data_IF_785495051641
#
_entry.id   IF_785495051641
#
_cell.length_a   1.000
_cell.length_b   1.000
_cell.length_c   1.000
_cell.angle_alpha   90.00
_cell.angle_beta   90.00
_cell.angle_gamma   90.00
#
_symmetry.space_group_name_H-M   'P 1'
#
loop_
_entity.id
_entity.type
_entity.pdbx_description
1 polymer ?
#
# COMPACT_ATOMS: atom_id res chain seq x y z
N UNK A 1 9.90 14.51 -16.38
CA UNK A 1 10.01 15.28 -15.49
C UNK A 1 11.05 16.12 -16.26
N UNK A 2 12.04 16.10 -16.03
CA UNK A 2 13.49 16.47 -16.94
C UNK A 2 13.34 17.00 -18.21
N UNK A 3 12.87 16.22 -19.18
CA UNK A 3 12.66 16.24 -20.17
C UNK A 3 11.53 17.19 -20.45
N UNK A 4 10.83 17.86 -20.19
CA UNK A 4 9.93 18.56 -20.24
C UNK A 4 9.19 19.21 -19.05
N UNK A 5 9.93 20.28 -18.02
CA UNK A 5 8.98 20.75 -16.92
C UNK A 5 7.99 21.65 -17.10
N UNK A 6 7.60 22.18 -18.39
CA UNK A 6 6.54 23.47 -19.23
C UNK A 6 5.46 22.25 -18.74
N UNK A 7 5.59 21.20 -19.60
CA UNK A 7 4.23 20.27 -19.89
C UNK A 7 3.76 19.48 -18.63
N UNK A 8 4.71 19.20 -17.77
CA UNK A 8 4.19 19.10 -16.27
C UNK A 8 3.69 20.18 -15.64
N UNK A 9 3.76 21.74 -15.81
CA UNK A 9 3.56 22.98 -15.32
C UNK A 9 2.23 23.13 -15.85
N UNK A 10 2.03 23.06 -17.05
CA UNK A 10 0.74 23.35 -18.06
C UNK A 10 0.04 21.98 -17.05
N UNK A 11 0.19 20.67 -17.47
CA UNK A 11 -0.57 19.73 -16.42
C UNK A 11 -1.41 20.45 -15.24
N UNK A 12 -0.15 21.13 -14.25
CA UNK A 12 -1.03 21.27 -12.77
C UNK A 12 -1.40 22.75 -12.63
N UNK A 13 -1.41 23.35 -13.83
CA UNK A 13 -2.10 24.50 -13.88
C UNK A 13 -3.79 24.74 -13.18
N UNK A 14 -3.67 25.23 -11.92
CA UNK A 14 -5.59 25.16 -11.43
C UNK A 14 -5.23 23.92 -10.43
N UNK A 15 -4.44 23.21 -10.32
CA UNK A 15 -4.71 22.57 -9.48
C UNK A 15 -3.92 22.62 -8.01
N UNK A 16 -3.63 24.02 -7.71
CA UNK A 16 -3.61 24.30 -6.27
C UNK A 16 -4.37 23.95 -5.48
N UNK A 17 -5.94 24.08 -5.34
CA UNK A 17 -6.68 23.25 -4.33
C UNK A 17 -6.86 22.20 -4.09
N UNK A 18 -6.60 21.42 -5.71
CA UNK A 18 -6.48 20.03 -5.09
C UNK A 18 -5.01 19.48 -4.28
N UNK A 19 -4.21 20.17 -4.87
CA UNK A 19 -2.97 19.73 -3.91
C UNK A 19 -2.83 19.95 -2.40
N UNK A 20 -3.87 21.27 -2.46
CA UNK A 20 -3.96 21.45 -0.51
C UNK A 20 -5.02 20.53 -0.15
N UNK A 21 -5.78 20.05 -0.45
CA UNK A 21 -6.98 19.14 0.12
C UNK A 21 -6.11 17.44 0.25
N UNK A 22 -5.01 17.53 -1.05
CA UNK A 22 -4.76 15.79 -0.27
C UNK A 22 -3.47 16.45 0.36
N UNK A 23 -2.93 17.03 0.37
CA UNK A 23 -2.22 17.62 1.61
C UNK A 23 -2.22 17.65 3.10
N UNK A 24 -3.83 18.17 3.24
CA UNK A 24 -4.23 17.97 4.38
C UNK A 24 -4.92 16.57 4.83
N UNK A 25 -4.95 15.65 3.89
CA UNK A 25 -4.97 13.87 4.41
C UNK A 25 -4.42 13.85 5.31
N UNK A 26 -2.79 13.96 5.37
CA UNK A 26 -2.25 13.77 5.89
C UNK A 26 -1.82 13.72 7.73
N UNK A 27 -3.40 15.00 8.08
CA UNK A 27 -3.92 15.20 9.48
C UNK A 27 -4.82 14.42 9.89
N UNK A 28 -5.40 13.13 9.13
CA UNK A 28 -6.08 12.68 9.03
C UNK A 28 -5.79 10.57 9.34
N UNK A 29 -6.38 10.39 10.60
CA UNK A 29 -5.75 8.65 10.68
C UNK A 29 -6.35 7.75 9.72
N UNK A 30 -7.35 7.86 9.18
CA UNK A 30 -7.92 6.72 8.45
C UNK A 30 -8.84 7.13 7.49
N UNK A 31 -9.58 6.13 6.66
CA UNK A 31 -10.05 6.48 4.95
C UNK A 31 -11.50 5.75 5.27
N UNK A 32 -12.54 6.25 5.45
CA UNK A 32 -13.91 5.57 5.22
C UNK A 32 -14.25 5.91 3.90
N UNK A 33 -14.79 4.88 2.94
CA UNK A 33 -15.58 5.13 1.71
C UNK A 33 -16.82 5.99 1.95
N UNK A 34 -17.44 7.10 1.26
CA UNK A 34 -18.49 7.49 1.42
C UNK A 34 -19.47 6.87 1.02
N UNK A 35 -19.81 5.92 0.18
CA UNK A 35 -20.47 5.04 -0.54
C UNK A 35 -20.86 3.61 0.35
N UNK A 36 -22.14 3.77 0.67
CA UNK A 36 -23.14 2.69 1.43
C UNK A 36 -23.17 1.37 0.41
N UNK A 37 -22.64 0.00 0.85
CA UNK A 37 -22.81 -1.22 0.00
C UNK A 37 -24.45 -1.41 -0.14
N UNK A 38 -24.75 -1.40 -1.54
CA UNK A 38 -26.00 -1.90 -2.04
C UNK A 38 -26.89 -1.24 -1.73
N UNK A 39 -27.19 0.30 -2.14
CA UNK A 39 -28.12 0.95 -1.35
C UNK A 39 -29.30 0.60 -2.71
N UNK A 40 -29.49 1.29 -4.03
CA UNK A 40 -30.65 1.12 -5.33
C UNK A 40 -29.36 0.36 -6.77
N UNK A 41 -28.39 0.30 -6.33
CA UNK A 41 -27.51 -0.16 -7.53
C UNK A 41 -26.86 -1.61 -7.06
N UNK A 42 -26.42 -2.25 -7.76
CA UNK A 42 -25.83 -3.94 -7.57
C UNK A 42 -24.23 -3.50 -7.45
N UNK A 43 -23.71 -2.32 -7.85
CA UNK A 43 -22.85 -1.97 -8.28
C UNK A 43 -21.68 -0.56 -7.18
N UNK A 44 -21.07 -1.15 -6.44
CA UNK A 44 -20.84 0.19 -5.39
C UNK A 44 -19.73 0.76 -6.24
N UNK A 45 -19.94 2.39 -6.62
CA UNK A 45 -18.99 2.99 -6.87
C UNK A 45 -18.19 2.91 -5.78
N UNK A 46 -16.97 2.85 -6.82
CA UNK A 46 -15.52 3.22 -6.18
C UNK A 46 -14.83 4.91 -5.98
N UNK A 47 -14.38 4.94 -4.97
CA UNK A 47 -13.68 6.60 -4.58
C UNK A 47 -13.09 6.96 -6.26
N UNK A 48 -13.35 8.27 -6.80
CA UNK A 48 -12.12 8.29 -7.87
C UNK A 48 -10.75 8.59 -7.29
N UNK A 49 -9.67 7.36 -7.19
CA UNK A 49 -8.42 7.58 -6.04
C UNK A 49 -7.19 8.11 -7.31
N UNK A 50 -7.63 8.85 -8.83
CA UNK A 50 -6.30 9.50 -9.68
C UNK A 50 -6.05 10.64 -8.99
N UNK A 51 -6.76 11.51 -8.25
CA UNK A 51 -6.65 13.44 -8.17
C UNK A 51 -5.51 12.76 -6.42
N UNK A 52 -5.69 11.33 -5.89
CA UNK A 52 -4.61 11.61 -4.84
C UNK A 52 -3.43 11.03 -4.86
N UNK A 53 -2.87 10.82 -6.70
CA UNK A 53 -1.75 10.63 -6.81
C UNK A 53 -1.24 12.00 -7.75
N UNK A 54 -2.13 12.93 -7.89
CA UNK A 54 -1.71 14.22 -8.79
C UNK A 54 -0.54 15.18 -8.03
N UNK A 55 -0.04 14.88 -6.67
CA UNK A 55 0.69 16.14 -6.55
C UNK A 55 2.02 15.02 -6.24
N UNK A 56 2.62 13.73 -6.96
CA UNK A 56 3.82 13.00 -6.86
C UNK A 56 4.06 14.31 -8.25
N UNK A 57 3.90 14.21 -9.23
CA UNK A 57 4.71 15.28 -10.03
C UNK A 57 4.71 16.31 -10.22
N UNK A 58 3.73 16.84 -9.30
CA UNK A 58 4.13 18.36 -9.13
C UNK A 58 5.27 18.67 -7.76
N UNK A 59 5.57 17.28 -7.09
CA UNK A 59 6.43 17.74 -6.14
C UNK A 59 8.00 17.29 -6.74
N UNK A 60 7.93 16.28 -7.84
CA UNK A 60 9.14 16.14 -8.49
C UNK A 60 9.42 17.58 -9.42
N UNK A 61 8.57 18.34 -9.93
CA UNK A 61 8.48 19.37 -10.82
C UNK A 61 8.96 20.73 -10.02
N UNK A 62 8.68 20.70 -8.32
CA UNK A 62 8.85 21.49 -7.98
C UNK A 62 10.57 21.43 -6.91
N UNK A 63 11.15 20.31 -6.83
CA UNK A 63 12.52 19.67 -6.99
C UNK A 63 13.15 20.30 -8.18
N UNK A 64 12.76 19.86 -9.69
CA UNK A 64 13.32 20.15 -10.48
C UNK A 64 13.52 21.90 -10.73
N UNK A 65 12.55 22.33 -10.26
CA UNK A 65 12.34 24.15 -10.27
C UNK A 65 13.30 24.53 -8.95
N UNK A 66 14.30 24.14 -8.45
CA UNK A 66 14.86 24.63 -6.88
C UNK A 66 14.14 24.51 -5.58
N UNK A 67 12.82 23.95 -5.53
CA UNK A 67 12.22 24.05 -4.23
C UNK A 67 11.97 22.43 -3.58
N UNK A 68 13.16 21.93 -3.56
CA UNK A 68 13.51 20.81 -2.98
C UNK A 68 13.24 20.56 -1.57
N UNK A 69 13.07 21.58 -0.71
CA UNK A 69 13.00 21.85 0.38
C UNK A 69 11.14 21.23 0.79
N UNK A 70 10.34 22.22 -0.29
CA UNK A 70 9.15 22.14 -0.99
C UNK A 70 8.29 20.42 -0.83
N UNK A 71 8.77 20.27 -2.14
CA UNK A 71 9.05 18.56 -2.83
C UNK A 71 9.24 17.54 -2.14
N UNK A 72 10.48 17.92 -0.98
CA UNK A 72 10.73 16.71 0.02
C UNK A 72 9.38 16.67 0.93
N UNK A 73 8.86 18.33 1.81
CA UNK A 73 7.84 18.09 2.80
C UNK A 73 6.41 17.68 2.01
N UNK A 74 6.50 17.73 0.73
CA UNK A 74 5.35 17.37 0.10
C UNK A 74 4.87 15.69 -0.11
N UNK A 75 6.03 15.10 -0.21
CA UNK A 75 5.98 14.29 -0.30
C UNK A 75 6.09 13.19 0.58
N UNK A 76 7.42 13.64 1.85
CA UNK A 76 6.78 12.83 3.28
C UNK A 76 5.51 13.26 3.78
N UNK A 77 4.66 14.10 3.53
CA UNK A 77 3.09 14.47 3.38
C UNK A 77 2.25 13.12 3.55
N UNK A 78 2.78 13.08 1.76
CA UNK A 78 1.89 11.85 0.92
C UNK A 78 2.00 10.97 1.73
N UNK A 79 3.00 10.57 1.84
CA UNK A 79 3.62 8.73 2.74
C UNK A 79 2.85 8.83 4.14
N UNK A 80 2.65 9.73 4.73
CA UNK A 80 1.97 9.96 5.73
C UNK A 80 0.66 9.40 5.56
N UNK A 81 -0.45 10.23 4.34
CA UNK A 81 -1.50 9.86 3.60
C UNK A 81 -1.72 8.65 3.75
N UNK A 82 -0.49 7.95 2.75
CA UNK A 82 -0.37 6.86 2.05
C UNK A 82 -0.42 5.55 3.37
N UNK A 83 0.31 5.60 4.45
CA UNK A 83 0.49 4.79 5.51
C UNK A 83 -1.02 4.92 6.19
N UNK A 84 -1.59 6.01 6.70
CA UNK A 84 -2.87 5.93 7.06
C UNK A 84 -3.94 4.81 6.35
N UNK A 85 -4.16 5.32 5.09
CA UNK A 85 -5.21 4.88 4.12
C UNK A 85 -4.29 3.44 3.83
N UNK A 86 -3.55 3.00 3.92
CA UNK A 86 -2.76 1.43 4.25
C UNK A 86 -3.34 0.70 4.98
N UNK A 87 -3.14 0.85 6.27
CA UNK A 87 -3.81 0.34 7.21
C UNK A 87 -5.17 0.49 7.83
N UNK A 88 -5.32 1.67 7.55
CA UNK A 88 -7.22 1.93 8.50
C UNK A 88 -7.45 2.75 7.07
N UNK A 89 -7.54 2.32 6.03
CA UNK A 89 -8.44 1.96 4.71
C UNK A 89 -9.77 1.36 5.31
N UNK A 90 -10.94 1.07 5.12
CA UNK A 90 -11.85 0.79 4.92
C UNK A 90 -12.34 -0.84 4.07
N UNK A 91 -11.57 -0.06 2.86
CA UNK A 91 -11.57 -1.02 1.44
C UNK A 91 -10.53 -1.70 1.07
N UNK A 92 -9.90 -2.59 0.64
CA UNK A 92 -8.96 -3.27 0.08
C UNK A 92 -8.54 -2.35 -1.02
N UNK A 93 -9.29 -1.74 -2.07
CA UNK A 93 -8.53 -1.15 -2.61
C UNK A 93 -8.26 0.39 -2.46
N UNK A 94 -8.60 1.09 -1.21
CA UNK A 94 -7.98 2.03 -0.17
C UNK A 94 -6.98 2.05 0.31
N UNK A 95 -6.52 0.20 0.44
CA UNK A 95 -5.05 0.05 1.14
C UNK A 95 -4.12 -0.19 0.53
N UNK A 96 -4.56 -0.81 -0.77
CA UNK A 96 -3.94 -1.03 -1.78
C UNK A 96 -3.36 0.77 -3.02
N UNK A 97 -4.19 1.54 -3.18
CA UNK A 97 -3.98 3.05 -3.00
C UNK A 97 -3.11 3.42 -1.90
N UNK A 98 -3.68 3.32 -0.97
CA UNK A 98 -2.19 3.81 0.47
C UNK A 98 -0.91 3.35 -0.31
N UNK A 99 -0.84 2.24 -0.20
CA UNK A 99 0.62 1.60 -0.39
C UNK A 99 1.35 1.76 -1.68
N UNK A 100 0.76 2.49 -2.66
CA UNK A 100 1.19 2.73 -3.81
C UNK A 100 1.49 3.82 -3.51
N UNK A 101 0.40 5.01 -2.78
CA UNK A 101 1.19 6.21 -2.67
C UNK A 101 2.42 6.01 -2.08
N UNK A 102 2.77 5.39 -0.77
CA UNK A 102 3.79 5.16 -0.11
C UNK A 102 4.85 4.91 -0.49
N UNK A 103 4.81 3.82 -2.11
CA UNK A 103 6.13 3.31 -2.97
C UNK A 103 6.15 4.20 -3.41
N UNK A 104 5.42 5.40 -4.27
CA UNK A 104 5.37 5.95 -5.52
C UNK A 104 6.07 7.20 -4.41
N UNK A 105 5.95 7.94 -3.83
CA UNK A 105 6.44 9.10 -3.32
C UNK A 105 7.75 8.57 -2.32
N UNK A 106 7.96 7.44 -1.99
CA UNK A 106 8.94 6.80 -1.29
C UNK A 106 10.33 7.18 -2.36
N UNK A 107 10.13 6.42 -3.35
CA UNK A 107 11.06 6.39 -4.75
C UNK A 107 11.17 7.77 -5.23
N UNK A 108 10.02 8.54 -4.92
CA UNK A 108 10.63 9.62 -5.64
C UNK A 108 11.22 10.70 -4.34
N UNK A 109 11.38 10.41 -3.26
CA UNK A 109 12.48 11.36 -1.90
C UNK A 109 13.61 10.71 -2.23
N UNK A 110 13.51 9.53 -2.80
CA UNK A 110 14.97 8.73 -2.98
C UNK A 110 15.40 9.25 -4.19
N UNK A 111 15.03 9.38 -4.97
CA UNK A 111 15.48 10.72 -6.73
C UNK A 111 15.74 11.87 -5.63
N UNK A 112 14.83 12.41 -5.10
CA UNK A 112 15.33 13.55 -4.76
C UNK A 112 16.57 13.58 -3.83
N UNK A 113 17.06 13.08 -2.76
CA UNK A 113 17.55 12.47 -2.39
C UNK A 113 19.11 12.69 -2.83
N UNK A 114 19.19 11.40 -3.72
CA UNK A 114 20.81 11.42 -4.67
C UNK A 114 20.66 13.16 -5.11
N UNK A 115 20.24 13.37 -5.35
CA UNK A 115 20.44 15.23 -5.91
C UNK A 115 21.02 15.86 -5.34
N UNK A 116 20.65 15.60 -3.93
CA UNK A 116 20.86 16.46 -2.77
C UNK A 116 22.69 16.70 -2.08
N UNK A 117 23.10 17.27 -1.48
CA UNK A 117 24.19 16.88 -0.67
C UNK A 117 23.85 15.76 0.48
N UNK A 118 24.71 14.83 0.59
CA UNK A 118 24.23 13.68 1.56
C UNK A 118 24.11 13.98 2.96
N UNK A 119 24.30 15.16 3.21
CA UNK A 119 24.06 15.99 4.65
C UNK A 119 22.89 16.73 4.69
N UNK A 120 22.49 17.10 3.59
CA UNK A 120 21.15 17.83 3.09
C UNK A 120 19.49 17.82 4.47
N UNK A 121 19.38 18.67 5.11
CA UNK A 121 18.20 18.99 6.18
C UNK A 121 17.01 17.81 5.71
N UNK A 122 16.85 17.17 6.50
CA UNK A 122 15.11 16.78 5.94
C UNK A 122 14.00 17.88 6.61
N UNK A 123 13.05 17.97 6.04
CA UNK A 123 11.78 18.68 6.69
C UNK A 123 11.51 17.98 7.66
N UNK A 124 10.65 18.49 8.79
CA UNK A 124 10.40 17.55 10.43
C UNK A 124 9.56 16.62 9.68
N UNK A 125 8.52 16.64 8.74
CA UNK A 125 7.48 16.08 8.41
C UNK A 125 8.01 14.46 8.26
N UNK A 126 9.12 14.91 7.32
CA UNK A 126 9.78 12.96 6.92
C UNK A 126 10.53 12.23 7.74
N UNK A 127 10.90 13.42 9.19
CA UNK A 127 11.26 12.17 10.33
C UNK A 127 10.02 11.16 10.54
N UNK A 128 8.57 10.99 10.21
CA UNK A 128 7.56 10.39 10.78
C UNK A 128 7.19 9.74 9.09
N UNK A 129 7.43 10.22 8.21
CA UNK A 129 7.40 9.73 7.38
C UNK A 129 8.13 8.34 7.33
N UNK A 130 9.37 8.22 7.14
CA UNK A 130 10.59 7.65 6.96
C UNK A 130 10.98 6.41 8.42
N UNK A 131 9.94 6.86 9.64
CA UNK A 131 10.01 5.75 10.40
C UNK A 131 9.49 4.62 10.12
N UNK A 132 10.18 3.28 10.25
CA UNK A 132 9.74 1.89 9.89
C UNK A 132 8.00 1.68 10.10
N UNK A 133 7.32 1.30 9.08
CA UNK A 133 6.01 1.10 9.43
C UNK A 133 5.53 0.15 10.45
N UNK A 134 4.40 0.21 11.14
CA UNK A 134 3.57 -0.58 12.11
C UNK A 134 3.18 -1.45 11.87
N UNK A 135 3.28 -2.49 12.63
CA UNK A 135 2.29 -4.11 11.55
C UNK A 135 1.13 -3.04 11.52
N UNK A 136 0.58 -2.59 12.53
CA UNK A 136 -1.09 -1.97 12.42
C UNK A 136 -0.96 -1.28 10.88
N UNK A 137 -0.03 -0.61 10.31
CA UNK A 137 -0.27 -0.05 9.56
C UNK A 137 0.11 -0.13 7.83
N UNK A 138 0.61 -1.86 8.49
CA UNK A 138 0.56 -2.97 7.35
C UNK A 138 -0.76 -3.50 7.25
N UNK A 139 -1.60 -3.50 8.28
CA UNK A 139 -2.59 -4.16 8.49
C UNK A 139 -3.76 -4.35 7.64
N UNK A 140 -4.12 -5.74 6.85
CA UNK A 140 -5.55 -5.21 6.04
C UNK A 140 -6.61 -5.69 6.69
N UNK A 141 -6.57 -6.07 8.20
CA UNK A 141 -7.35 -6.28 9.05
C UNK A 141 -8.56 -5.16 8.92
N UNK A 142 -8.96 -4.15 8.15
CA UNK A 142 -9.92 -2.63 8.66
C UNK A 142 -10.33 -3.45 7.10
N UNK A 143 -9.77 -3.40 6.42
CA UNK A 143 -10.00 -3.27 5.08
C UNK A 143 -10.34 -4.71 4.63
N UNK A 144 -10.21 -5.60 5.20
CA UNK A 144 -11.00 -7.09 5.03
C UNK A 144 -12.08 -7.52 5.92
N UNK A 145 -12.26 -6.15 6.84
CA UNK A 145 -13.57 -6.64 7.69
C UNK A 145 -14.89 -5.62 6.26
N UNK A 146 -14.17 -4.40 6.09
CA UNK A 146 -15.12 -3.81 4.94
C UNK A 146 -15.66 -4.34 3.72
N UNK A 147 -14.43 -5.67 3.38
CA UNK A 147 -14.68 -6.05 1.95
C UNK A 147 -15.65 -7.33 2.32
N UNK A 148 -15.84 -8.13 3.95
CA UNK A 148 -16.40 -9.10 4.15
C UNK A 148 -18.17 -8.17 4.62
N UNK A 149 -18.12 -6.94 5.07
CA UNK A 149 -19.45 -6.73 5.24
C UNK A 149 -19.71 -5.94 3.64
N UNK A 150 -19.41 -5.77 2.50
CA UNK A 150 -19.63 -5.57 1.04
C UNK A 150 -20.07 -6.81 0.60
N UNK A 151 -19.07 -8.23 0.76
CA UNK A 151 -19.35 -9.40 -0.11
C UNK A 151 -20.90 -9.86 1.01
N UNK A 152 -20.68 -9.96 1.99
CA UNK A 152 -22.35 -10.06 3.01
C UNK A 152 -23.59 -8.67 2.39
N UNK A 153 -23.51 -7.61 2.18
CA UNK A 153 -24.33 -6.98 1.54
C UNK A 153 -24.91 -7.19 0.13
N UNK A 154 -23.76 -8.28 -0.86
CA UNK A 154 -24.30 -8.51 -2.02
C UNK A 154 -25.02 -9.78 -1.62
N UNK A 155 -24.87 -10.60 -0.52
CA UNK A 155 -25.88 -11.99 -0.40
C UNK A 155 -27.29 -11.70 -0.48
N UNK A 156 -27.58 -10.78 0.63
CA UNK A 156 -28.29 -10.32 1.08
C UNK A 156 -29.89 -10.25 0.36
N UNK A 157 -29.68 -9.42 -0.65
CA UNK A 157 -30.96 -9.02 -2.14
C UNK A 157 -31.29 -10.15 -2.33
N UNK A 158 -30.23 -11.50 -2.93
CA UNK A 158 -30.64 -12.69 -3.33
C UNK A 158 -31.91 -13.88 -2.71
N UNK A 159 -32.35 -13.61 -1.34
CA UNK A 159 -33.06 -14.17 -0.86
C UNK A 159 -34.73 -14.20 -0.95
N UNK A 160 -34.99 -13.45 -1.97
CA UNK A 160 -36.45 -13.65 -3.26
C UNK A 160 -37.26 -13.94 -1.78
N UNK A 161 -38.29 -14.58 -2.18
CA UNK A 161 -39.68 -14.83 -1.05
C UNK A 161 -39.03 -15.90 0.13
N UNK A 162 -38.82 -15.53 1.39
CA UNK A 162 -38.19 -15.78 2.21
C UNK A 162 -38.61 -17.28 2.67
N UNK A 163 -40.11 -17.95 2.13
CA UNK A 163 -40.60 -19.39 2.48
C UNK A 163 -40.11 -20.53 1.22
N UNK A 164 -40.00 -19.98 0.46
CA UNK A 164 -39.29 -21.10 -1.12
C UNK A 164 -38.03 -21.40 -1.23
N UNK A 165 -37.04 -20.32 0.17
CA UNK A 165 -35.69 -20.45 -0.69
C UNK A 165 -34.25 -20.74 0.51
N UNK A 166 -35.30 -20.84 1.86
CA UNK A 166 -34.46 -21.09 2.92
C UNK A 166 -33.57 -21.99 2.90
N UNK A 167 -34.34 -23.52 1.84
CA UNK A 167 -33.07 -24.68 2.29
C UNK A 167 -32.18 -24.64 0.99
N UNK A 168 -32.10 -23.33 -0.16
CA UNK A 168 -31.53 -23.48 -0.89
C UNK A 168 -30.31 -22.32 -0.58
N UNK A 169 -30.78 -21.06 -0.26
CA UNK A 169 -29.61 -20.50 0.65
C UNK A 169 -29.90 -19.82 2.21
N UNK A 170 -29.36 -20.12 3.26
CA UNK A 170 -28.95 -19.82 4.07
C UNK A 170 -27.79 -19.02 4.68
N UNK A 171 -28.47 -17.18 4.27
CA UNK A 171 -27.58 -16.41 4.65
C UNK A 171 -26.83 -16.24 5.96
N UNK A 172 -27.30 -16.57 7.11
CA UNK A 172 -25.71 -16.65 8.27
C UNK A 172 -25.10 -17.75 7.90
N UNK A 173 -25.39 -18.45 7.49
CA UNK A 173 -24.37 -20.11 6.95
C UNK A 173 -23.82 -19.64 5.79
N UNK A 174 -24.06 -19.27 5.07
CA UNK A 174 -23.21 -18.44 3.52
C UNK A 174 -22.54 -17.57 4.28
N UNK A 175 -22.59 -16.68 5.57
CA UNK A 175 -21.04 -15.42 6.17
C UNK A 175 -20.47 -16.05 6.78
N UNK A 176 -21.24 -17.26 6.96
CA UNK A 176 -20.04 -18.25 8.45
C UNK A 176 -19.16 -18.66 7.31
N UNK A 177 -19.31 -19.37 6.80
CA UNK A 177 -18.43 -20.26 5.52
C UNK A 177 -17.70 -18.84 4.75
N UNK A 178 -18.32 -18.02 4.46
CA UNK A 178 -17.26 -17.30 3.92
C UNK A 178 -15.77 -16.70 4.77
N UNK A 179 -16.37 -16.55 6.28
CA UNK A 179 -15.86 -15.20 7.22
C UNK A 179 -14.11 -15.32 7.06
N UNK A 180 -13.44 -16.89 7.03
CA UNK A 180 -12.36 -17.27 6.96
C UNK A 180 -11.28 -16.86 5.96
N UNK A 181 -12.18 -16.38 4.79
CA UNK A 181 -11.63 -15.27 3.62
C UNK A 181 -11.03 -14.16 3.52
N UNK A 182 -11.97 -13.92 4.76
CA UNK A 182 -11.56 -12.18 5.10
C UNK A 182 -10.87 -12.24 6.65
N UNK A 183 -11.39 -13.08 7.62
CA UNK A 183 -10.63 -13.05 8.96
C UNK A 183 -8.96 -13.19 8.87
N UNK A 184 -8.26 -13.64 8.08
CA UNK A 184 -6.94 -14.03 8.23
C UNK A 184 -6.21 -12.55 8.75
N UNK A 185 -6.36 -11.70 8.11
CA UNK A 185 -6.10 -10.78 8.19
C UNK A 185 -5.67 -9.65 9.26
N UNK A 186 -7.36 -10.39 10.36
CA UNK A 186 -6.91 -9.75 11.52
C UNK A 186 -6.44 -10.87 12.61
N UNK A 187 -6.27 -11.96 12.22
CA UNK A 187 -5.72 -12.80 13.21
C UNK A 187 -4.24 -12.27 13.79
N UNK A 188 -3.75 -12.50 15.00
CA UNK A 188 -2.69 -12.31 15.67
C UNK A 188 -1.40 -12.35 14.84
N UNK A 189 -1.47 -13.74 14.19
CA UNK A 189 -0.12 -14.29 13.16
C UNK A 189 -0.03 -13.19 11.67
N UNK A 190 -1.09 -12.64 11.48
CA UNK A 190 -1.09 -11.77 10.55
C UNK A 190 0.02 -10.51 11.55
N UNK A 191 0.03 -9.66 12.48
CA UNK A 191 0.48 -9.31 12.74
C UNK A 191 2.35 -9.35 13.19
N UNK A 192 2.19 -10.23 13.70
CA UNK A 192 3.44 -11.07 13.79
C UNK A 192 4.40 -11.11 12.08
N UNK A 193 3.74 -11.81 11.06
CA UNK A 193 4.25 -11.53 9.81
C UNK A 193 4.87 -10.46 9.17
N UNK A 194 3.33 -9.25 9.25
CA UNK A 194 4.26 -8.07 9.00
C UNK A 194 5.30 -7.31 9.76
N UNK A 195 5.19 -7.59 11.14
CA UNK A 195 6.75 -7.38 11.92
C UNK A 195 7.99 -8.10 11.23
N UNK A 196 7.84 -9.73 10.91
CA UNK A 196 9.12 -9.94 10.71
C UNK A 196 9.23 -10.17 9.44
N UNK A 197 8.46 -9.47 8.42
CA UNK A 197 8.39 -8.87 7.00
C UNK A 197 8.36 -10.52 6.42
N UNK A 198 7.52 -11.45 6.34
CA UNK A 198 7.63 -12.76 6.63
C UNK A 198 6.14 -13.01 5.54
N UNK A 199 6.51 -13.94 4.58
CA UNK A 199 5.23 -14.05 3.58
C UNK A 199 3.93 -14.27 4.04
N UNK A 200 2.71 -13.28 3.86
CA UNK A 200 1.34 -14.11 4.43
C UNK A 200 0.81 -15.38 3.92
N UNK A 201 0.90 -15.94 5.47
CA UNK A 201 0.07 -17.24 5.03
C UNK A 201 -1.24 -17.04 4.54
N UNK A 202 -2.17 -17.36 3.44
CA UNK A 202 -3.60 -17.28 3.10
C UNK A 202 -3.64 -18.78 3.31
N UNK A 203 -5.05 -19.15 4.16
CA UNK A 203 -5.81 -19.78 4.68
C UNK A 203 -6.48 -20.36 3.20
N UNK A 204 -6.22 -21.67 2.92
CA UNK A 204 -6.98 -22.72 2.42
C UNK A 204 -8.52 -22.69 2.56
N UNK A 205 -9.35 -22.45 1.58
CA UNK A 205 -10.80 -22.81 1.61
C UNK A 205 -11.80 -24.14 2.60
N UNK A 206 -12.30 -23.71 3.77
CA UNK A 206 -12.72 -25.02 4.14
C UNK A 206 -13.70 -25.95 3.08
N UNK A 207 -12.68 -27.22 3.62
CA UNK A 207 -13.48 -28.40 2.66
C UNK A 207 -14.97 -29.20 2.89
N UNK A 208 -15.40 -28.35 3.81
CA UNK A 208 -16.89 -29.58 4.55
C UNK A 208 -18.01 -29.34 3.49
N UNK A 209 -18.40 -30.88 2.89
CA UNK A 209 -19.10 -30.85 2.03
C UNK A 209 -20.43 -31.27 2.38
N UNK A 210 -20.62 -31.95 3.83
CA UNK A 210 -22.02 -32.13 4.66
C UNK A 210 -22.74 -30.89 4.78
N UNK A 211 -21.66 -29.67 5.06
CA UNK A 211 -22.28 -28.28 5.21
C UNK A 211 -23.09 -27.46 3.83
N UNK A 212 -23.29 -28.32 3.37
CA UNK A 212 -23.33 -27.88 1.43
C UNK A 212 -25.01 -28.19 1.13
N UNK A 213 -25.27 -29.57 2.18
CA UNK A 213 -26.66 -30.63 1.54
C UNK A 213 -27.88 -29.53 1.79
N UNK A 214 -28.05 -28.78 2.94
CA UNK A 214 -28.78 -27.57 3.28
C UNK A 214 -28.61 -26.09 3.20
N UNK A 215 -27.59 -26.33 2.41
CA UNK A 215 -27.27 -24.39 1.60
C UNK A 215 -26.40 -24.49 0.87
N UNK A 216 -27.19 -25.05 -0.67
CA UNK A 216 -26.01 -25.34 -2.09
C UNK A 216 -25.73 -24.09 -2.54
N UNK A 217 -27.08 -23.22 -2.83
CA UNK A 217 -26.72 -22.08 -3.42
C UNK A 217 -26.02 -21.24 -2.20
N UNK A 218 -25.78 -21.12 -1.37
CA UNK A 218 -24.41 -20.92 -0.37
C UNK A 218 -22.91 -21.31 -0.58
N UNK A 219 -23.26 -22.27 -0.44
CA UNK A 219 -21.99 -23.25 -0.99
C UNK A 219 -21.54 -22.39 -2.25
N UNK A 220 -22.73 -22.78 -3.61
CA UNK A 220 -22.02 -22.11 -4.84
C UNK A 220 -21.33 -20.93 -4.41
N UNK A 221 -21.88 -19.84 -3.98
CA UNK A 221 -21.75 -18.21 -3.77
C UNK A 221 -20.46 -18.40 -2.65
N UNK A 222 -20.64 -19.52 -1.67
CA UNK A 222 -18.83 -19.11 -0.89
C UNK A 222 -17.84 -19.97 -1.52
N UNK A 223 -18.10 -20.47 -2.68
CA UNK A 223 -17.06 -21.43 -3.50
C UNK A 223 -16.73 -20.52 -4.74
N UNK A 224 -17.22 -19.37 -4.98
CA UNK A 224 -16.87 -18.24 -5.76
C UNK A 224 -15.22 -18.51 -6.19
N UNK A 225 -14.49 -18.58 -6.75
CA UNK A 225 -12.83 -18.05 -6.13
C UNK A 225 -12.62 -16.34 -6.28
N UNK A 226 -12.02 -16.22 -5.20
CA UNK A 226 -11.32 -15.28 -4.77
C UNK A 226 -10.43 -14.80 -5.92
N UNK A 227 -9.82 -13.39 -6.11
CA UNK A 227 -8.52 -13.48 -6.54
C UNK A 227 -7.04 -13.69 -5.05
N UNK A 228 -6.29 -14.40 -5.64
CA UNK A 228 -5.00 -14.49 -4.60
C UNK A 228 -4.76 -13.23 -4.09
N UNK A 229 -4.54 -13.74 -2.80
CA UNK A 229 -4.94 -12.54 -1.59
C UNK A 229 -3.29 -12.39 -0.79
N UNK A 230 -2.55 -13.33 -1.34
CA UNK A 230 -1.19 -13.04 -1.32
C UNK A 230 -0.75 -12.02 -2.63
N UNK A 231 -1.21 -11.62 -3.56
CA UNK A 231 -0.74 -10.36 -3.94
C UNK A 231 -1.33 -8.90 -3.55
N UNK A 232 -2.63 -9.45 -2.39
CA UNK A 232 -2.90 -8.10 -2.08
C UNK A 232 -2.03 -7.76 -0.48
N UNK A 233 -1.73 -8.80 0.25
CA UNK A 233 -1.33 -8.69 1.22
C UNK A 233 0.09 -8.52 1.59
N UNK A 234 0.83 -8.71 0.05
CA UNK A 234 2.39 -8.68 -0.08
C UNK A 234 2.54 -6.64 -0.08
N UNK A 235 1.44 -6.39 -0.62
CA UNK A 235 1.90 -4.90 -1.00
C UNK A 235 2.03 -3.82 -0.15
N UNK A 236 1.17 -4.04 1.25
CA UNK A 236 1.43 -3.24 2.46
C UNK A 236 2.97 -3.46 2.58
N UNK A 237 3.51 -4.43 2.71
CA UNK A 237 4.94 -4.91 2.89
C UNK A 237 5.97 -4.45 1.97
N UNK A 238 5.46 -4.56 0.83
CA UNK A 238 6.29 -3.84 -0.06
C UNK A 238 6.50 -2.18 -0.10
N UNK A 239 5.47 -1.90 0.11
CA UNK A 239 5.46 -0.71 0.71
C UNK A 239 6.28 -0.03 1.81
N UNK A 240 6.14 -0.61 3.30
CA UNK A 240 6.80 -1.01 4.33
C UNK A 240 8.52 -1.05 4.12
N UNK A 241 8.80 -1.84 3.35
CA UNK A 241 10.32 -2.52 2.67
C UNK A 241 10.91 -1.07 1.44
N UNK A 242 9.86 -0.72 0.89
CA UNK A 242 10.46 0.71 0.12
C UNK A 242 10.95 1.94 1.46
N UNK A 243 10.12 2.24 1.93
CA UNK A 243 10.47 3.02 3.32
C UNK A 243 11.60 2.72 3.96
N UNK A 244 11.89 1.28 4.34
CA UNK A 244 13.14 0.79 4.70
C UNK A 244 14.30 1.24 4.14
N UNK A 245 13.91 1.18 2.90
CA UNK A 245 15.36 0.98 1.30
C UNK A 245 15.45 2.72 1.46
N UNK A 246 14.71 3.40 1.88
CA UNK A 246 14.93 4.77 1.37
C UNK A 246 15.63 5.43 2.39
N UNK A 247 15.33 4.81 3.90
CA UNK A 247 15.93 5.26 4.74
C UNK A 247 17.50 4.47 4.57
N UNK A 248 17.98 2.77 4.24
CA UNK A 248 18.84 2.68 4.33
C UNK A 248 19.91 3.37 3.27
N UNK A 249 19.11 3.70 2.03
CA UNK A 249 20.50 4.78 0.86
C UNK A 249 20.49 5.95 1.53
N UNK A 250 19.29 6.67 2.39
CA UNK A 250 20.00 8.15 2.94
C UNK A 250 21.13 7.45 4.09
N UNK A 251 20.90 6.78 4.70
CA UNK A 251 21.87 6.32 5.86
C UNK A 251 23.42 6.20 5.25
N UNK A 252 23.40 4.86 4.30
CA UNK A 252 24.65 4.83 3.36
C UNK A 252 25.41 5.80 2.73
N UNK A 253 24.45 6.81 2.11
CA UNK A 253 24.98 7.88 1.95
C UNK A 253 25.65 8.92 2.35
N UNK A 254 25.51 8.99 4.10
CA UNK A 254 26.22 9.43 5.07
C UNK A 254 27.42 9.05 5.55
N UNK A 255 27.56 7.65 4.75
CA UNK A 255 28.78 7.08 5.87
C UNK A 255 30.19 7.21 4.95
N UNK A 256 31.19 7.61 5.55
CA UNK A 256 32.65 8.11 5.03
C UNK A 256 33.44 6.49 4.28
N UNK A 257 32.90 5.54 4.47
CA UNK A 257 33.04 4.15 3.61
C UNK A 257 32.51 3.53 2.65
N UNK A 258 32.91 3.16 1.83
CA UNK A 258 32.31 2.43 0.67
C UNK A 258 30.96 1.95 0.58
N UNK A 259 29.99 1.75 -0.26
CA UNK A 259 28.62 1.28 0.61
C UNK A 259 28.14 -0.03 0.61
N UNK A 260 29.27 -1.15 -0.04
CA UNK A 260 29.43 -2.58 -0.23
C UNK A 260 29.93 -2.91 1.77
N UNK A 261 30.56 -2.17 2.07
CA UNK A 261 30.80 -2.75 3.51
C UNK A 261 29.88 -2.08 4.48
N UNK A 262 29.94 -0.67 4.12
CA UNK A 262 29.11 -0.13 5.22
C UNK A 262 27.64 -1.10 5.37
N UNK A 263 27.42 -1.23 3.98
CA UNK A 263 25.80 -2.29 4.38
C UNK A 263 25.79 -3.31 4.85
N UNK A 264 26.80 -3.97 5.48
CA UNK A 264 26.92 -5.27 6.41
C UNK A 264 26.46 -4.76 8.17
N UNK A 265 26.94 -3.37 7.78
CA UNK A 265 27.24 -2.58 9.51
C UNK A 265 25.54 -1.39 9.39
N UNK A 266 24.63 -2.07 8.58
CA UNK A 266 22.89 -1.31 8.70
C UNK A 266 22.46 -1.22 10.05
N UNK A 267 22.16 -0.60 10.67
CA UNK A 267 21.02 -0.52 11.65
C UNK A 267 20.03 -1.07 11.88
N UNK A 268 20.01 -2.22 12.66
CA UNK A 268 19.17 -3.03 13.10
C UNK A 268 17.79 -2.37 12.69
N UNK A 269 17.32 -1.37 13.14
CA UNK A 269 15.51 -0.52 12.51
C UNK A 269 15.59 -0.69 11.06
N UNK A 270 16.81 -0.40 10.63
CA UNK A 270 16.59 -0.39 8.76
C UNK A 270 16.67 -2.03 8.38
N UNK A 271 16.79 -2.86 9.14
CA UNK A 271 17.07 -4.71 8.51
C UNK A 271 15.62 -5.14 7.99
N UNK A 272 15.49 -5.98 7.71
CA UNK A 272 14.60 -6.35 7.58
C UNK A 272 14.86 -8.40 7.81
N UNK A 273 14.33 -9.20 8.74
CA UNK A 273 14.39 -10.57 8.74
C UNK A 273 14.82 -11.54 7.83
N UNK A 274 13.70 -10.93 6.91
CA UNK A 274 13.77 -11.79 5.34
C UNK A 274 13.93 -11.06 4.53
N UNK A 275 14.30 -10.23 4.12
CA UNK A 275 14.77 -9.36 2.64
C UNK A 275 16.26 -8.48 3.28
N UNK A 276 16.90 -8.97 2.62
CA UNK A 276 18.46 -8.29 2.89
C UNK A 276 18.47 -7.51 1.80
N UNK A 277 18.93 -6.09 1.79
CA UNK A 277 19.04 -5.27 0.78
C UNK A 277 20.15 -5.07 0.12
N UNK A 278 20.57 -5.18 -1.03
CA UNK A 278 21.61 -5.41 -1.89
C UNK A 278 22.35 -4.50 -2.55
N UNK A 279 23.29 -3.78 -3.20
CA UNK A 279 23.34 -3.12 -4.46
C UNK A 279 23.50 -4.05 -5.43
N UNK A 280 23.10 -3.43 -6.49
CA UNK A 280 22.71 -3.70 -8.15
C UNK A 280 24.32 -3.99 -8.79
N UNK A 281 24.81 -4.36 -9.45
CA UNK A 281 26.39 -4.81 -9.95
C UNK A 281 27.18 -4.00 -10.30
N UNK A 282 25.99 -2.80 -10.76
CA UNK A 282 27.00 -1.33 -11.40
C UNK A 282 26.52 -0.34 -10.22
N UNK A 283 26.48 -1.31 -9.02
CA UNK A 283 26.72 0.36 -7.92
C UNK A 283 25.69 0.99 -8.16
N UNK A 284 24.85 0.87 -8.97
CA UNK A 284 23.75 2.19 -9.00
C UNK A 284 22.63 2.30 -8.05
N UNK A 285 22.09 1.05 -7.85
CA UNK A 285 20.67 1.17 -7.26
C UNK A 285 20.74 -0.12 -5.59
N UNK A 286 20.25 0.67 -4.62
CA UNK A 286 20.32 -0.48 -4.07
C UNK A 286 18.74 -0.96 -4.08
N UNK A 287 18.87 -2.31 -4.06
CA UNK A 287 17.32 -3.04 -4.11
C UNK A 287 17.12 -4.01 -2.93
N UNK A 288 16.02 -4.73 -3.38
CA UNK A 288 15.27 -5.49 -2.19
C UNK A 288 14.32 -6.48 -2.77
N UNK A 289 14.32 -7.31 -2.80
CA UNK A 289 13.30 -8.42 -3.88
C UNK A 289 11.29 -7.99 -3.29
N UNK A 290 10.57 -7.82 -4.25
CA UNK A 290 9.52 -7.78 -4.08
C UNK A 290 8.43 -8.80 -3.32
N UNK A 291 7.58 -8.56 -2.81
CA UNK A 291 6.86 -9.50 -2.13
C UNK A 291 5.83 -9.81 -3.47
N UNK A 292 5.43 -9.18 -4.37
CA UNK A 292 4.10 -9.02 -5.32
C UNK A 292 4.67 -8.93 -6.47
N UNK A 293 5.35 -9.19 -7.18
CA UNK A 293 5.87 -9.01 -8.83
C UNK A 293 4.35 -8.36 -9.66
N UNK A 294 4.78 -7.63 -10.13
CA UNK A 294 3.62 -6.83 -11.15
C UNK A 294 4.60 -6.76 -12.55
N UNK A 295 4.48 -6.87 -13.95
CA UNK A 295 4.98 -7.20 -14.51
C UNK A 295 5.60 -5.99 -15.35
N UNK A 296 5.33 -4.92 -15.09
CA UNK A 296 5.76 -3.55 -14.74
C UNK A 296 7.18 -2.75 -14.52
N UNK A 297 6.68 -3.45 -12.93
CA UNK A 297 7.63 -2.85 -12.03
C UNK A 297 8.84 -3.76 -11.82
N UNK A 298 8.74 -5.00 -12.60
CA UNK A 298 9.99 -6.30 -11.75
C UNK A 298 9.94 -6.96 -10.56
N UNK A 299 10.63 -7.51 -10.33
CA UNK A 299 11.13 -8.63 -9.08
C UNK A 299 11.55 -7.56 -8.14
N UNK A 300 12.28 -6.77 -8.27
CA UNK A 300 12.59 -6.50 -7.24
C UNK A 300 12.46 -4.56 -6.67
N UNK A 301 12.24 -4.17 -5.63
CA UNK A 301 11.92 -2.59 -4.70
C UNK A 301 13.61 -2.40 -5.33
N UNK A 302 13.44 -0.84 -6.04
CA UNK A 302 14.54 -0.16 -6.01
C UNK A 302 14.74 1.42 -5.74
N UNK A 303 15.95 1.91 -5.19
CA UNK A 303 16.19 3.13 -5.19
C UNK A 303 17.67 3.61 -5.85
N UNK A 304 17.90 4.56 -6.20
CA UNK A 304 18.87 4.90 -7.01
C UNK A 304 20.17 5.32 -5.53
N UNK A 305 21.75 4.63 -6.00
CA UNK A 305 22.64 5.08 -5.31
C UNK A 305 23.21 6.35 -5.67
N UNK A 306 23.33 6.93 -6.78
CA UNK A 306 23.64 7.97 -7.52
C UNK A 306 22.82 9.15 -8.39
N UNK A 307 23.01 10.39 -8.25
CA UNK A 307 22.52 10.99 -9.53
C UNK A 307 22.69 10.78 -10.75
N UNK A 308 21.65 10.72 -11.55
CA UNK A 308 21.29 10.51 -12.88
C UNK A 308 22.42 11.30 -13.57
N UNK A 309 22.94 11.08 -14.15
CA UNK A 309 24.26 11.67 -15.45
C UNK A 309 23.16 12.75 -16.12
N UNK A 310 23.42 13.57 -16.32
CA UNK A 310 23.12 15.01 -16.75
C UNK A 310 23.42 15.03 -18.13
#
# INVERSE_FOLDING_TARGET
MRADPEGFAATHAGHDALHQRVAALAGYGHFVSPFEPFGTDPIVPLPVFQPVLDPLSAHALAHVRGHSGTALAGACADILSGRAMTGQGDTLITSMIGAAMVESNARLLADMLVELPADAALPAVCAAALAPMTAGQQSLCTAMRGEFALAGAGVRPSTGNPDGHRLLLDVPRTLARMAPRYAWACAASAELVAARDAPTPIPAPAQDRFACIANPLGCAVANIGGPDMRQYAGRPQDAAAMLRLVAAQRWLRQQPTTSSETLKRLPEALRSPTRTPVLSDDGQWLQVERRVVMDEAGPTLQVPMRAPAR
#
